data_IF_074928263231
#
_entry.id   IF_074928263231
#
_cell.length_a   1.000
_cell.length_b   1.000
_cell.length_c   1.000
_cell.angle_alpha   90.00
_cell.angle_beta   90.00
_cell.angle_gamma   90.00
#
_symmetry.space_group_name_H-M   'P 1'
#
loop_
_entity.id
_entity.type
_entity.pdbx_description
1 polymer ?
#
# COMPACT_ATOMS: atom_id res chain seq x y z
N UNK A 1 -15.08 -72.31 21.66
CA UNK A 1 -14.09 -71.64 20.88
C UNK A 1 -12.43 -71.63 21.87
N UNK A 2 -12.05 -71.67 20.65
CA UNK A 2 -10.16 -72.41 21.38
C UNK A 2 -9.78 -70.45 22.14
N UNK A 3 -9.13 -70.70 23.39
CA UNK A 3 -8.56 -69.02 24.03
C UNK A 3 -7.79 -68.58 23.32
N UNK A 4 -7.15 -69.20 21.84
CA UNK A 4 -6.29 -68.21 21.28
C UNK A 4 -7.59 -66.91 20.01
N UNK A 5 -8.72 -68.08 19.57
CA UNK A 5 -9.40 -67.33 18.71
C UNK A 5 -10.24 -65.86 19.42
N UNK A 6 -10.78 -65.82 21.10
CA UNK A 6 -11.34 -65.01 21.78
C UNK A 6 -10.50 -64.01 22.10
N UNK A 7 -8.55 -64.25 21.96
CA UNK A 7 -7.70 -63.31 22.06
C UNK A 7 -7.62 -62.61 21.04
N UNK A 8 -7.53 -63.44 19.81
CA UNK A 8 -7.70 -62.56 18.54
C UNK A 8 -8.46 -61.53 18.25
N UNK A 9 -9.95 -61.69 18.76
CA UNK A 9 -11.11 -61.04 18.86
C UNK A 9 -11.14 -59.53 19.40
N UNK A 10 -10.64 -60.19 20.29
CA UNK A 10 -10.61 -59.43 21.40
C UNK A 10 -9.91 -57.70 21.32
N UNK A 11 -8.26 -58.51 20.60
CA UNK A 11 -7.13 -57.32 19.92
C UNK A 11 -7.81 -56.42 18.58
N UNK A 12 -8.93 -57.05 18.04
CA UNK A 12 -9.45 -56.82 17.00
C UNK A 12 -10.24 -55.36 17.53
N UNK A 13 -11.04 -55.71 18.10
CA UNK A 13 -12.00 -54.53 18.79
C UNK A 13 -11.23 -53.33 19.69
N UNK A 14 -10.23 -53.38 20.38
CA UNK A 14 -9.14 -52.24 20.91
C UNK A 14 -8.58 -52.02 19.44
N UNK A 15 -8.16 -52.40 18.43
CA UNK A 15 -7.30 -51.95 17.28
C UNK A 15 -9.16 -51.18 16.71
N UNK A 16 -10.02 -51.47 16.36
CA UNK A 16 -11.03 -50.43 15.92
C UNK A 16 -11.76 -49.93 16.61
N UNK A 17 -11.57 -49.98 18.26
CA UNK A 17 -12.12 -48.45 19.46
C UNK A 17 -11.05 -47.51 18.85
N UNK A 18 -9.39 -47.95 18.89
CA UNK A 18 -8.66 -47.26 18.65
C UNK A 18 -8.72 -46.43 17.89
N UNK A 19 -9.09 -46.64 16.22
CA UNK A 19 -8.73 -45.91 15.35
C UNK A 19 -10.20 -45.37 15.43
N UNK A 20 -11.55 -46.06 15.63
CA UNK A 20 -12.68 -45.04 15.92
C UNK A 20 -12.35 -43.84 16.88
N UNK A 21 -11.39 -44.16 17.76
CA UNK A 21 -11.34 -43.32 18.81
C UNK A 21 -10.32 -41.57 18.09
N UNK A 22 -9.15 -42.53 16.83
CA UNK A 22 -8.16 -41.58 16.77
C UNK A 22 -8.78 -41.19 15.78
N UNK A 23 -9.85 -41.15 14.97
CA UNK A 23 -10.49 -40.39 13.58
C UNK A 23 -11.84 -39.79 14.40
N UNK A 24 -12.13 -40.23 15.38
CA UNK A 24 -12.93 -38.54 16.00
C UNK A 24 -12.10 -37.68 16.77
N UNK A 25 -11.18 -38.02 17.26
CA UNK A 25 -10.71 -37.20 17.82
C UNK A 25 -9.22 -36.14 16.82
N UNK A 26 -9.29 -36.41 15.47
CA UNK A 26 -8.28 -35.30 14.51
C UNK A 26 -9.48 -33.91 15.09
N UNK A 27 -8.61 -33.11 14.80
CA UNK A 27 -9.65 -31.65 15.03
C UNK A 27 -9.55 -31.50 13.76
N UNK A 28 -10.92 -31.54 13.57
CA UNK A 28 -11.60 -31.31 12.32
C UNK A 28 -10.86 -30.00 11.94
N UNK A 29 -10.05 -29.83 11.14
CA UNK A 29 -9.38 -28.33 10.39
C UNK A 29 -10.43 -28.09 9.47
N UNK A 30 -12.04 -27.84 9.89
CA UNK A 30 -13.58 -27.32 9.25
C UNK A 30 -12.76 -26.05 9.71
N UNK A 31 -11.82 -25.62 8.94
CA UNK A 31 -11.43 -23.85 9.03
C UNK A 31 -12.86 -23.40 8.71
N UNK A 32 -14.04 -23.04 9.84
CA UNK A 32 -15.13 -22.39 8.64
C UNK A 32 -14.86 -21.14 8.30
N UNK A 33 -15.52 -20.93 7.02
CA UNK A 33 -14.82 -19.78 5.61
C UNK A 33 -14.79 -18.51 6.74
N UNK A 34 -13.74 -18.17 6.78
CA UNK A 34 -13.47 -17.15 7.07
C UNK A 34 -14.48 -15.84 7.15
N UNK A 35 -15.23 -15.83 8.47
CA UNK A 35 -16.53 -14.37 8.33
C UNK A 35 -15.81 -13.24 7.85
N UNK A 36 -14.58 -13.05 7.43
CA UNK A 36 -14.07 -11.59 6.56
C UNK A 36 -13.18 -12.14 5.47
N UNK A 37 -14.39 -11.14 4.86
CA UNK A 37 -13.34 -10.75 3.08
C UNK A 37 -13.37 -9.51 2.97
N UNK A 38 -12.34 -9.16 2.32
CA UNK A 38 -11.51 -7.48 1.97
C UNK A 38 -11.22 -8.09 0.58
N UNK A 39 -11.76 -6.96 0.02
CA UNK A 39 -11.10 -6.76 -1.31
C UNK A 39 -10.54 -5.30 -1.00
N UNK A 40 -9.34 -5.07 -2.04
CA UNK A 40 -8.81 -3.82 -2.02
C UNK A 40 -8.47 -3.33 -2.93
N UNK A 41 -8.11 -2.06 -3.40
CA UNK A 41 -7.62 -1.78 -5.00
C UNK A 41 -5.94 -2.37 -4.87
N UNK A 42 -5.33 -1.96 -4.20
CA UNK A 42 -3.61 -2.24 -4.44
C UNK A 42 -3.35 -2.91 -2.82
N UNK A 43 -2.38 -3.70 -3.52
CA UNK A 43 -1.94 -4.76 -2.85
C UNK A 43 -0.84 -4.32 -1.63
N UNK A 44 -0.45 -2.85 -1.26
CA UNK A 44 -0.26 -2.64 -0.28
C UNK A 44 -1.32 -1.99 0.89
N UNK A 45 -2.22 -1.95 0.52
CA UNK A 45 -3.80 -2.34 1.57
C UNK A 45 -3.87 -3.58 1.72
N UNK A 46 -3.90 -4.07 0.71
CA UNK A 46 -3.90 -5.62 1.44
C UNK A 46 -3.02 -6.29 1.62
N UNK A 47 -1.87 -5.89 2.09
CA UNK A 47 -0.67 -6.17 2.87
C UNK A 47 -1.23 -6.21 4.91
N UNK A 48 -1.55 -4.46 5.09
CA UNK A 48 -1.98 -4.11 6.21
C UNK A 48 -3.13 -5.05 6.32
N UNK A 49 -4.56 -5.22 5.76
CA UNK A 49 -5.57 -6.20 5.74
C UNK A 49 -5.44 -7.57 6.36
N UNK A 50 -4.60 -8.27 5.51
CA UNK A 50 -3.62 -9.53 5.61
C UNK A 50 -3.05 -9.26 7.11
N UNK A 51 -2.02 -8.67 7.57
CA UNK A 51 -1.43 -8.65 8.51
C UNK A 51 -2.80 -8.16 10.05
N UNK A 52 -3.30 -7.14 9.45
CA UNK A 52 -4.47 -7.33 10.98
C UNK A 52 -5.34 -8.40 10.89
N UNK A 53 -6.15 -8.98 9.93
CA UNK A 53 -6.96 -10.10 9.97
C UNK A 53 -6.53 -11.56 10.47
N UNK A 54 -5.08 -11.59 10.23
CA UNK A 54 -4.70 -12.84 10.73
C UNK A 54 -5.16 -14.13 9.96
N UNK A 55 -4.87 -14.85 10.37
CA UNK A 55 -6.07 -16.88 10.07
C UNK A 55 -7.64 -15.99 10.22
N UNK A 56 -8.04 -14.92 10.87
CA UNK A 56 -9.34 -14.68 10.33
C UNK A 56 -10.33 -13.98 9.09
N UNK A 57 -9.41 -13.88 8.46
CA UNK A 57 -9.60 -13.04 7.20
C UNK A 57 -9.47 -13.50 6.04
N UNK A 58 -10.30 -13.63 4.90
CA UNK A 58 -9.27 -13.67 3.40
C UNK A 58 -9.28 -12.25 2.75
N UNK A 59 -8.17 -12.02 1.81
CA UNK A 59 -7.93 -10.53 1.56
C UNK A 59 -7.79 -11.14 0.24
N UNK A 60 -8.32 -10.14 -1.12
CA UNK A 60 -7.79 -10.32 -1.86
C UNK A 60 -7.65 -8.41 -2.91
N UNK A 61 -6.31 -8.48 -2.98
CA UNK A 61 -5.74 -6.99 -3.78
C UNK A 61 -6.18 -7.32 -5.33
N UNK A 62 -7.09 -6.40 -5.78
CA UNK A 62 -7.41 -6.40 -7.56
C UNK A 62 -6.07 -6.04 -8.07
N UNK A 63 -5.55 -4.97 -7.94
CA UNK A 63 -4.17 -4.69 -8.36
C UNK A 63 -2.99 -5.46 -7.61
N UNK A 64 -2.31 -6.38 -8.14
CA UNK A 64 -1.18 -7.08 -8.12
C UNK A 64 0.40 -6.49 -8.23
N UNK A 65 0.15 -6.15 -9.78
CA UNK A 65 1.37 -5.96 -10.00
C UNK A 65 1.87 -4.42 -10.58
N UNK A 66 3.27 -4.42 -10.17
CA UNK A 66 3.90 -2.88 -10.54
C UNK A 66 3.28 -2.27 -11.85
N UNK A 67 3.22 -3.35 -12.59
CA UNK A 67 2.93 -3.11 -13.90
C UNK A 67 1.97 -2.48 -14.77
N UNK A 68 0.95 -2.22 -13.61
CA UNK A 68 -0.71 -2.27 -13.75
C UNK A 68 -0.69 -0.67 -13.66
N UNK A 69 -1.36 0.15 -14.32
CA UNK A 69 -2.02 1.54 -13.75
C UNK A 69 -3.03 1.67 -13.19
N UNK A 70 -3.31 2.07 -12.11
CA UNK A 70 -4.33 1.96 -11.30
C UNK A 70 -5.27 3.02 -11.82
N UNK A 71 -4.79 4.06 -12.70
CA UNK A 71 -5.88 4.98 -13.64
C UNK A 71 -6.75 4.70 -14.03
N UNK A 72 -5.98 3.42 -15.09
CA UNK A 72 -6.98 3.15 -16.19
C UNK A 72 -6.87 1.61 -16.24
N UNK A 73 -7.23 1.19 -15.20
CA UNK A 73 -7.81 -0.27 -14.87
C UNK A 73 -9.26 -0.37 -14.53
N UNK A 74 -9.16 -1.68 -16.15
CA UNK A 74 -10.63 -2.02 -16.30
C UNK A 74 -11.00 -3.09 -15.56
N UNK A 75 -12.30 -2.96 -15.39
CA UNK A 75 -12.80 -4.05 -14.36
C UNK A 75 -13.26 -5.04 -14.94
N UNK A 76 -13.60 -6.25 -14.47
CA UNK A 76 -13.97 -7.56 -15.15
C UNK A 76 -15.14 -7.95 -14.23
N UNK A 77 -15.72 -8.92 -14.59
CA UNK A 77 -16.74 -9.98 -13.78
C UNK A 77 -16.30 -10.53 -12.94
N UNK A 78 -14.76 -10.66 -12.56
CA UNK A 78 -14.34 -11.27 -11.89
C UNK A 78 -14.24 -10.24 -10.57
N UNK A 79 -13.53 -9.28 -10.69
CA UNK A 79 -13.69 -8.16 -9.57
C UNK A 79 -15.11 -7.53 -9.04
N UNK A 80 -15.88 -8.02 -10.09
CA UNK A 80 -17.41 -7.35 -9.61
C UNK A 80 -17.90 -8.90 -8.46
N UNK A 81 -17.69 -10.03 -8.99
CA UNK A 81 -17.82 -10.95 -8.41
C UNK A 81 -17.21 -10.88 -6.59
N UNK A 82 -15.95 -10.49 -6.78
CA UNK A 82 -15.11 -10.43 -5.65
C UNK A 82 -15.80 -9.09 -4.69
N UNK A 83 -16.49 -8.13 -4.98
CA UNK A 83 -17.04 -7.00 -4.58
C UNK A 83 -18.02 -7.50 -4.00
N UNK A 84 -18.90 -8.16 -4.77
CA UNK A 84 -20.09 -8.41 -4.08
C UNK A 84 -20.10 -9.32 -3.12
N UNK A 85 -19.22 -10.27 -2.98
CA UNK A 85 -18.65 -11.01 -1.90
C UNK A 85 -18.06 -10.29 -0.32
N UNK A 86 -17.73 -9.35 -0.96
CA UNK A 86 -16.71 -8.35 0.10
C UNK A 86 -17.59 -8.18 1.46
N UNK A 87 -17.32 -8.14 2.96
CA UNK A 87 -17.82 -7.32 3.65
C UNK A 87 -17.25 -6.31 4.27
N UNK A 88 -15.68 -6.12 3.74
CA UNK A 88 -14.77 -4.87 3.71
C UNK A 88 -14.21 -4.74 2.12
N UNK A 89 -14.40 -3.29 2.26
CA UNK A 89 -14.08 -3.02 0.89
C UNK A 89 -12.92 -2.06 0.77
N UNK A 90 -11.79 -1.54 0.52
CA UNK A 90 -10.90 -0.80 0.68
C UNK A 90 -10.48 0.09 -0.34
N UNK A 91 -10.37 1.38 -0.66
CA UNK A 91 -9.88 2.49 -1.93
C UNK A 91 -9.23 3.23 -1.55
N UNK A 92 -8.11 3.21 -2.34
CA UNK A 92 -7.44 5.42 -1.63
C UNK A 92 -8.16 6.26 -1.88
N UNK A 93 -9.58 6.26 -3.37
CA UNK A 93 -10.43 7.36 -2.76
C UNK A 93 -9.48 8.43 -3.87
N UNK A 94 -10.04 9.82 -3.65
CA UNK A 94 -9.49 10.96 -4.14
C UNK A 94 -9.42 10.81 -5.81
N UNK A 95 -10.07 10.23 -6.18
CA UNK A 95 -9.63 10.07 -7.66
C UNK A 95 -8.79 8.73 -7.96
N UNK A 96 -8.02 8.53 -7.52
CA UNK A 96 -6.73 6.82 -8.10
C UNK A 96 -7.82 6.03 -8.37
N UNK A 97 -8.78 5.29 -7.56
CA UNK A 97 -9.18 3.79 -7.98
C UNK A 97 -10.34 4.32 -7.86
N UNK A 98 -11.11 5.28 -9.12
CA UNK A 98 -12.56 5.86 -9.06
C UNK A 98 -13.47 4.96 -9.77
N UNK A 99 -12.62 4.02 -10.52
CA UNK A 99 -13.08 2.39 -10.84
C UNK A 99 -13.96 1.60 -9.76
N UNK A 100 -13.13 1.49 -8.42
CA UNK A 100 -13.99 0.41 -7.44
C UNK A 100 -14.59 0.92 -6.98
N UNK A 101 -14.59 2.20 -6.56
CA UNK A 101 -15.94 3.45 -6.20
C UNK A 101 -17.12 3.44 -6.72
N UNK A 102 -16.82 3.41 -8.25
CA UNK A 102 -18.26 2.56 -9.34
C UNK A 102 -18.44 1.05 -8.63
N UNK A 103 -18.02 0.35 -9.18
CA UNK A 103 -18.20 -0.82 -9.03
C UNK A 103 -18.85 -1.60 -7.26
N UNK A 104 -18.12 -0.85 -6.29
CA UNK A 104 -18.86 -0.65 -4.80
C UNK A 104 -20.37 0.06 -5.02
N UNK A 105 -20.66 0.92 -5.58
CA UNK A 105 -21.58 1.56 -5.84
C UNK A 105 -22.32 0.80 -6.27
N UNK A 106 -22.13 0.18 -7.60
CA UNK A 106 -22.96 -0.54 -8.19
C UNK A 106 -23.55 -1.93 -7.78
N UNK A 107 -22.69 -2.40 -6.79
CA UNK A 107 -22.76 -3.26 -5.80
C UNK A 107 -23.96 -3.43 -4.51
N UNK A 108 -24.24 -2.20 -4.04
CA UNK A 108 -24.88 -1.89 -2.91
C UNK A 108 -23.85 -1.83 -1.69
N UNK A 109 -22.67 -1.44 -2.00
CA UNK A 109 -21.75 -2.10 -0.75
C UNK A 109 -20.93 -0.96 0.01
N UNK A 110 -21.72 0.63 -0.06
CA UNK A 110 -20.86 1.52 0.14
C UNK A 110 -20.68 1.50 1.73
N UNK A 111 -21.54 1.05 2.15
CA UNK A 111 -21.55 0.81 4.18
C UNK A 111 -20.35 -0.46 4.43
N UNK A 112 -19.52 -1.04 3.26
CA UNK A 112 -18.64 -2.19 3.41
C UNK A 112 -17.46 -1.16 2.94
N UNK A 113 -17.22 -0.56 2.50
CA UNK A 113 -16.31 0.53 1.91
C UNK A 113 -15.36 1.79 3.21
N UNK A 114 -14.28 1.56 2.58
CA UNK A 114 -13.30 2.31 4.02
C UNK A 114 -12.18 2.79 2.68
N UNK A 115 -12.79 4.09 2.40
CA UNK A 115 -12.27 5.38 1.50
C UNK A 115 -10.83 5.79 2.44
N UNK A 116 -9.48 5.50 2.13
CA UNK A 116 -8.68 5.60 2.49
C UNK A 116 -8.23 7.33 3.00
N UNK A 117 -7.90 7.43 2.13
CA UNK A 117 -8.04 9.62 1.78
C UNK A 117 -8.77 9.87 2.55
N UNK A 118 -10.38 9.64 2.86
CA UNK A 118 -11.00 10.39 3.91
C UNK A 118 -11.20 9.90 5.12
N UNK A 119 -11.18 8.39 5.27
CA UNK A 119 -11.53 8.01 6.13
C UNK A 119 -10.15 8.03 7.83
N UNK A 120 -8.77 7.83 6.78
CA UNK A 120 -8.02 7.83 7.48
C UNK A 120 -7.10 8.23 7.13
N UNK A 121 -7.01 9.17 5.98
CA UNK A 121 -5.95 10.43 5.98
C UNK A 121 -6.32 12.06 6.03
N UNK A 122 -7.42 11.79 6.47
CA UNK A 122 -8.40 12.91 6.26
C UNK A 122 -8.65 14.30 5.05
N UNK A 123 -8.21 13.57 4.18
CA UNK A 123 -8.35 14.57 2.50
C UNK A 123 -9.65 14.66 2.33
N UNK A 124 -9.89 15.75 1.38
CA UNK A 124 -10.70 15.97 0.94
C UNK A 124 -10.55 15.58 -0.76
N UNK A 125 -11.91 15.55 -1.81
CA UNK A 125 -11.72 15.47 -2.99
C UNK A 125 -10.80 15.86 -3.45
N UNK A 126 -9.80 16.35 -4.64
CA UNK A 126 -9.26 17.36 -5.21
C UNK A 126 -7.67 17.15 -4.69
N UNK A 127 -7.64 16.67 -3.53
CA UNK A 127 -6.20 16.36 -2.81
C UNK A 127 -5.64 15.09 -3.26
N UNK A 128 -4.30 15.70 -3.53
CA UNK A 128 -3.05 15.01 -4.35
C UNK A 128 -3.44 13.11 -3.66
N UNK A 129 -3.52 12.50 -4.33
CA UNK A 129 -3.84 11.03 -3.72
C UNK A 129 -3.52 10.00 -3.33
N UNK A 130 -1.84 10.06 -3.21
CA UNK A 130 -0.82 10.01 -3.15
C UNK A 130 -0.38 9.70 -1.12
N UNK A 131 -1.56 9.08 -0.84
CA UNK A 131 -1.73 9.68 0.79
C UNK A 131 -0.86 8.12 1.23
N UNK A 132 -0.26 7.23 0.64
CA UNK A 132 0.55 6.49 1.20
C UNK A 132 2.05 7.00 1.44
N UNK A 133 2.62 7.76 0.64
CA UNK A 133 3.29 8.79 1.52
C UNK A 133 3.23 9.74 2.35
N UNK A 134 2.11 9.81 2.62
CA UNK A 134 1.84 10.53 4.17
C UNK A 134 2.33 9.63 5.14
N UNK A 135 3.13 10.32 5.79
CA UNK A 135 3.49 8.93 7.24
C UNK A 135 2.16 8.65 8.00
N UNK A 136 2.22 7.95 8.61
CA UNK A 136 1.34 7.30 9.41
C UNK A 136 0.14 6.13 8.96
N UNK A 137 -0.35 7.00 7.37
CA UNK A 137 -1.16 6.20 6.81
C UNK A 137 -1.97 4.93 6.96
N UNK A 138 -0.77 4.04 6.68
CA UNK A 138 -0.89 2.77 6.96
C UNK A 138 -0.99 2.69 8.52
N UNK A 139 -0.02 2.85 9.21
CA UNK A 139 -0.11 2.56 10.76
C UNK A 139 -1.55 3.16 10.83
N UNK A 140 -2.43 4.17 10.61
CA UNK A 140 -3.83 4.63 11.15
C UNK A 140 -4.81 3.43 10.63
N UNK A 141 -4.53 2.98 9.45
CA UNK A 141 -5.59 2.38 8.88
C UNK A 141 -5.48 0.83 9.48
N UNK A 142 -4.39 0.39 9.56
CA UNK A 142 -4.06 -0.55 10.49
C UNK A 142 -5.39 -0.67 11.78
N UNK A 143 -5.28 0.37 12.21
CA UNK A 143 -6.43 0.93 13.44
C UNK A 143 -7.56 0.53 13.35
N UNK A 144 -7.80 1.54 11.80
CA UNK A 144 -9.31 0.98 11.58
C UNK A 144 -9.88 -0.02 11.22
N UNK A 145 -8.78 -1.02 10.46
CA UNK A 145 -9.10 -2.10 10.13
C UNK A 145 -9.57 -3.08 11.27
N UNK A 146 -8.50 -3.07 12.56
CA UNK A 146 -8.83 -3.66 13.49
C UNK A 146 -10.38 -3.82 14.47
N UNK A 147 -10.45 -2.19 14.25
CA UNK A 147 -12.11 -1.62 14.39
C UNK A 147 -13.04 -2.76 13.69
N UNK A 148 -13.26 -2.38 12.85
CA UNK A 148 -13.76 -3.05 12.15
C UNK A 148 -13.69 -4.51 11.98
N UNK A 149 -13.10 -5.49 12.18
CA UNK A 149 -12.64 -6.83 11.86
C UNK A 149 -13.10 -6.73 13.48
N UNK A 150 -13.19 -6.46 14.38
CA UNK A 150 -13.54 -6.84 15.55
C UNK A 150 -14.91 -6.45 15.42
N UNK A 151 -15.74 -5.00 15.39
CA UNK A 151 -16.95 -5.32 14.69
C UNK A 151 -17.90 -6.62 13.86
N UNK A 152 -17.30 -7.27 13.16
CA UNK A 152 -17.48 -8.02 12.33
C UNK A 152 -17.26 -9.52 12.94
N UNK A 153 -16.51 -9.74 13.57
CA UNK A 153 -16.17 -10.64 14.24
C UNK A 153 -15.52 -10.44 16.10
N UNK A 154 -16.47 -10.19 17.03
CA UNK A 154 -15.93 -9.61 17.92
C UNK A 154 -15.44 -10.78 18.83
N UNK A 155 -15.48 -12.23 18.69
CA UNK A 155 -14.51 -13.10 19.29
C UNK A 155 -13.22 -13.22 19.34
N UNK A 156 -13.19 -12.62 18.17
CA UNK A 156 -11.40 -12.33 18.19
C UNK A 156 -10.87 -10.83 17.80
N UNK A 157 -11.43 -10.15 18.42
CA UNK A 157 -11.50 -8.33 18.29
C UNK A 157 -9.87 -8.00 19.23
N UNK A 158 -9.43 -8.73 19.95
CA UNK A 158 -8.37 -8.41 20.74
C UNK A 158 -7.35 -8.53 19.70
N UNK A 159 -7.35 -10.23 19.22
CA UNK A 159 -6.34 -10.82 18.73
C UNK A 159 -6.33 -9.31 17.09
N UNK A 160 -7.22 -9.11 16.55
CA UNK A 160 -7.45 -8.14 15.68
C UNK A 160 -6.60 -6.93 15.96
N UNK A 161 -6.92 -6.44 17.05
CA UNK A 161 -6.07 -5.07 17.99
C UNK A 161 -4.41 -5.67 17.98
N UNK A 162 -4.33 -6.43 18.08
CA UNK A 162 -2.65 -7.15 19.01
C UNK A 162 -1.94 -7.18 17.40
N UNK A 163 -2.55 -7.48 16.61
CA UNK A 163 -2.08 -7.62 15.28
C UNK A 163 -2.11 -6.34 14.54
N UNK A 164 -2.96 -5.53 14.61
CA UNK A 164 -2.59 -3.94 14.11
C UNK A 164 -1.67 -3.54 14.95
N UNK A 165 -1.39 -3.95 16.42
CA UNK A 165 -0.25 -2.96 17.15
C UNK A 165 1.06 -3.81 16.64
N UNK A 166 1.12 -5.13 15.84
CA UNK A 166 2.56 -5.54 15.65
C UNK A 166 2.64 -5.07 14.26
N UNK A 167 1.48 -4.97 13.44
CA UNK A 167 2.12 -3.88 12.14
C UNK A 167 2.42 -3.03 12.04
N UNK A 168 2.37 -2.02 13.24
CA UNK A 168 2.29 -0.86 13.74
C UNK A 168 4.59 -0.73 14.23
N UNK A 169 3.99 -1.69 14.82
CA UNK A 169 5.79 -1.75 15.31
C UNK A 169 7.01 -2.21 14.00
N UNK A 170 6.41 -2.20 13.10
CA UNK A 170 7.68 -2.60 12.27
C UNK A 170 8.00 -1.26 11.45
N UNK A 171 7.33 -0.44 11.56
CA UNK A 171 7.29 1.27 11.24
C UNK A 171 8.32 1.80 12.06
N UNK A 172 8.85 1.48 13.15
CA UNK A 172 10.27 1.82 13.89
C UNK A 172 10.95 2.39 13.27
N UNK A 173 11.92 1.62 12.34
CA UNK A 173 13.24 1.88 11.17
C UNK A 173 12.08 2.85 10.60
N UNK A 174 11.59 2.93 10.00
CA UNK A 174 11.37 3.73 8.35
C UNK A 174 10.82 5.14 9.37
N UNK A 175 10.33 4.94 10.32
CA UNK A 175 9.76 6.42 11.39
C UNK A 175 11.03 7.30 11.79
N UNK A 176 12.35 6.00 12.16
CA UNK A 176 13.85 7.12 12.45
C UNK A 176 14.60 7.55 11.54
N UNK A 177 14.31 6.98 10.32
CA UNK A 177 14.81 7.49 8.97
C UNK A 177 13.84 8.49 8.54
N UNK A 178 12.98 8.73 8.30
CA UNK A 178 12.41 9.71 8.01
C UNK A 178 12.80 11.06 8.76
N UNK A 179 12.87 10.56 10.40
CA UNK A 179 13.44 12.17 11.02
C UNK A 179 15.10 12.66 10.96
N UNK A 180 15.83 11.30 11.10
CA UNK A 180 17.28 11.85 10.23
C UNK A 180 17.25 12.70 8.75
N UNK A 181 16.57 12.12 8.05
CA UNK A 181 16.28 13.00 6.61
C UNK A 181 15.73 14.31 6.90
N UNK A 182 14.91 14.13 7.68
CA UNK A 182 14.11 15.39 8.20
C UNK A 182 15.29 16.54 8.81
N UNK A 183 16.24 16.00 9.71
CA UNK A 183 16.94 16.73 10.40
C UNK A 183 18.33 17.26 9.23
N UNK A 184 18.22 16.63 8.45
CA UNK A 184 19.24 17.13 7.11
C UNK A 184 19.15 18.12 6.45
N UNK A 185 17.39 18.10 6.14
CA UNK A 185 17.07 19.40 5.32
C UNK A 185 17.61 20.49 5.43
N UNK A 186 17.97 21.41 5.33
CA UNK A 186 18.79 22.78 4.73
C UNK A 186 18.21 23.86 4.25
N UNK A 187 17.54 24.99 5.20
CA UNK A 187 16.55 25.51 4.84
C UNK A 187 16.90 26.52 3.45
N UNK A 188 18.89 26.64 3.38
CA UNK A 188 18.95 27.23 2.01
C UNK A 188 19.08 26.41 0.73
N UNK A 189 18.30 25.05 0.85
CA UNK A 189 18.70 24.04 -0.62
C UNK A 189 17.22 23.13 -0.19
N UNK A 190 16.56 23.84 0.04
CA UNK A 190 15.15 22.70 0.18
C UNK A 190 14.09 22.88 -0.60
N UNK A 191 14.30 23.40 -1.93
CA UNK A 191 13.82 23.38 -3.42
C UNK A 191 14.09 22.14 -4.07
N UNK A 192 13.16 21.29 -4.72
CA UNK A 192 12.76 20.33 -5.38
C UNK A 192 11.75 20.70 -6.58
N UNK A 193 12.47 20.05 -7.75
CA UNK A 193 11.19 19.63 -8.78
C UNK A 193 11.12 17.88 -8.94
N UNK A 194 9.80 17.90 -9.34
CA UNK A 194 9.05 16.47 -9.13
C UNK A 194 8.69 16.07 -10.77
N UNK A 195 8.68 14.74 -11.16
CA UNK A 195 8.30 14.20 -12.74
C UNK A 195 6.45 14.42 -12.36
N UNK A 196 6.10 13.87 -11.52
CA UNK A 196 4.73 13.92 -10.79
C UNK A 196 4.72 13.88 -9.21
N UNK A 197 3.19 14.04 -8.79
CA UNK A 197 3.15 14.70 -7.68
C UNK A 197 3.03 13.25 -6.41
N UNK A 198 3.80 12.13 -7.03
CA UNK A 198 3.75 11.14 -5.98
C UNK A 198 4.49 11.34 -4.80
N UNK A 199 5.50 11.64 -4.60
CA UNK A 199 6.21 11.78 -3.26
C UNK A 199 6.19 12.70 -2.37
N UNK A 200 5.22 13.88 -2.86
CA UNK A 200 4.89 15.48 -2.28
C UNK A 200 4.52 15.98 -0.97
N UNK A 201 3.69 14.09 -0.11
CA UNK A 201 3.42 13.99 1.11
C UNK A 201 4.84 13.97 1.74
N UNK A 202 5.58 13.15 1.61
CA UNK A 202 7.55 12.57 2.18
C UNK A 202 7.74 13.96 1.91
N UNK A 203 7.96 14.90 0.75
CA UNK A 203 8.90 15.80 0.76
C UNK A 203 8.04 17.01 1.77
N UNK A 204 6.85 17.44 1.61
CA UNK A 204 6.26 18.30 2.47
C UNK A 204 6.75 18.16 3.93
N UNK A 205 6.08 16.93 4.75
CA UNK A 205 7.16 16.41 6.01
C UNK A 205 8.37 16.67 6.49
N UNK A 206 9.30 16.55 5.25
CA UNK A 206 10.50 16.76 5.20
C UNK A 206 11.21 18.31 5.65
N UNK A 207 10.35 19.00 4.77
CA UNK A 207 10.78 20.38 4.67
C UNK A 207 11.00 20.82 3.46
N UNK A 208 10.96 19.72 2.01
CA UNK A 208 10.91 20.44 0.97
C UNK A 208 10.43 21.25 0.31
N UNK A 209 10.23 21.85 -0.68
CA UNK A 209 9.45 22.34 -1.26
C UNK A 209 9.35 22.72 -2.82
N UNK A 210 8.18 22.22 -3.04
CA UNK A 210 7.92 21.48 -4.55
C UNK A 210 7.93 22.47 -5.75
N UNK A 211 8.57 22.96 -6.52
CA UNK A 211 8.72 24.42 -6.99
C UNK A 211 8.02 24.18 -8.49
N UNK A 212 7.74 23.02 -9.06
CA UNK A 212 7.05 22.72 -10.22
C UNK A 212 5.66 22.04 -10.34
N UNK A 213 4.61 22.90 -9.16
CA UNK A 213 3.76 21.58 -8.98
C UNK A 213 2.97 21.44 -10.08
N UNK A 214 2.67 23.02 -11.30
CA UNK A 214 1.96 23.24 -12.10
C UNK A 214 2.20 21.85 -13.58
N UNK A 215 3.58 21.95 -13.38
CA UNK A 215 3.96 20.70 -14.49
C UNK A 215 3.91 19.44 -13.82
N UNK A 216 3.92 19.09 -12.99
CA UNK A 216 4.07 17.73 -11.84
C UNK A 216 2.29 17.18 -12.05
N UNK A 217 1.08 18.45 -12.01
CA UNK A 217 -0.03 18.19 -12.02
C UNK A 217 -0.68 17.77 -13.43
N UNK A 218 0.21 18.56 -14.56
CA UNK A 218 -0.18 18.17 -15.97
C UNK A 218 0.49 17.05 -16.22
N UNK A 219 1.82 16.12 -15.71
CA UNK A 219 1.95 15.00 -15.96
C UNK A 219 0.98 14.19 -15.37
N UNK A 220 0.61 14.22 -14.40
CA UNK A 220 -0.61 13.35 -13.43
C UNK A 220 -1.50 12.99 -14.04
N UNK A 221 -2.14 14.29 -14.82
CA UNK A 221 -3.12 14.43 -15.47
C UNK A 221 -3.45 13.63 -17.06
N UNK A 222 -2.31 13.26 -17.65
CA UNK A 222 -2.00 12.91 -18.76
C UNK A 222 -2.22 14.13 -19.71
N UNK A 223 -1.74 15.45 -19.29
CA UNK A 223 -1.73 16.24 -19.85
C UNK A 223 -0.74 16.96 -20.28
N UNK A 224 -0.33 17.68 -22.02
CA UNK A 224 1.06 18.12 -21.93
C UNK A 224 1.26 19.61 -20.70
N UNK A 225 2.27 19.52 -20.47
CA UNK A 225 2.85 20.80 -19.52
C UNK A 225 3.18 21.68 -20.40
N UNK A 226 2.92 22.86 -19.71
CA UNK A 226 3.36 23.92 -20.64
C UNK A 226 4.60 24.34 -21.08
N UNK A 227 4.80 24.87 -22.20
CA UNK A 227 6.12 25.31 -22.58
C UNK A 227 6.99 26.32 -21.37
N UNK A 228 6.38 27.10 -20.73
CA UNK A 228 6.94 27.73 -19.82
C UNK A 228 7.94 27.32 -18.95
N UNK A 229 6.31 26.13 -18.02
CA UNK A 229 6.87 24.76 -16.98
C UNK A 229 7.84 24.59 -17.25
N UNK A 230 8.54 23.51 -18.54
CA UNK A 230 9.56 22.77 -18.80
C UNK A 230 10.55 23.98 -18.90
N UNK A 231 10.62 25.10 -19.71
CA UNK A 231 11.98 26.00 -19.66
C UNK A 231 12.37 26.27 -18.09
N UNK A 232 11.42 26.61 -16.91
CA UNK A 232 11.45 26.89 -15.75
C UNK A 232 12.06 26.06 -15.06
N UNK A 233 11.72 24.56 -14.98
CA UNK A 233 12.58 23.48 -15.07
C UNK A 233 13.96 23.22 -15.25
N UNK A 234 14.41 23.40 -16.75
CA UNK A 234 15.45 23.30 -17.14
C UNK A 234 16.46 24.40 -16.59
N UNK A 235 15.51 25.46 -16.32
CA UNK A 235 16.36 26.88 -15.71
C UNK A 235 17.11 26.90 -14.39
N UNK A 236 15.86 25.92 -13.79
CA UNK A 236 16.15 25.62 -12.26
C UNK A 236 17.37 24.50 -12.22
N UNK A 237 17.52 23.43 -13.20
CA UNK A 237 18.78 22.45 -13.21
C UNK A 237 19.88 22.93 -13.34
N UNK A 238 20.00 24.27 -14.61
CA UNK A 238 21.08 24.67 -15.19
C UNK A 238 21.84 25.93 -14.41
N UNK A 239 21.13 26.16 -13.19
CA UNK A 239 21.35 27.42 -12.29
C UNK A 239 21.44 26.67 -10.94
N UNK A 240 21.19 25.42 -10.80
CA UNK A 240 21.50 24.91 -9.46
C UNK A 240 20.50 25.40 -8.63
N UNK A 241 19.01 25.68 -8.59
CA UNK A 241 18.75 26.47 -8.00
C UNK A 241 17.22 25.28 -7.12
N UNK A 242 17.69 23.64 -7.17
CA UNK A 242 17.11 22.66 -6.92
C UNK A 242 18.11 21.69 -6.21
N UNK A 243 17.83 21.41 -5.06
CA UNK A 243 18.35 20.43 -4.49
C UNK A 243 18.57 18.91 -4.83
N UNK A 244 17.64 18.22 -6.11
CA UNK A 244 17.51 17.37 -6.60
C UNK A 244 16.33 17.38 -7.31
N UNK A 245 16.39 16.19 -8.43
CA UNK A 245 14.48 15.91 -9.31
C UNK A 245 14.25 14.74 -8.64
N UNK A 246 12.68 14.68 -8.30
CA UNK A 246 12.25 13.40 -8.29
C UNK A 246 11.83 13.15 -9.89
N UNK A 247 11.95 11.60 -9.72
CA UNK A 247 11.67 10.91 -10.64
C UNK A 247 10.88 9.63 -10.52
N UNK A 248 9.45 9.42 -11.14
CA UNK A 248 8.95 8.35 -11.21
C UNK A 248 8.96 7.98 -12.30
N UNK A 249 9.92 6.78 -11.95
CA UNK A 249 10.74 5.63 -13.42
C UNK A 249 9.26 5.00 -13.95
N UNK A 250 8.12 4.77 -13.44
CA UNK A 250 6.96 4.22 -14.07
C UNK A 250 6.30 5.23 -15.23
N UNK A 251 6.75 6.39 -15.24
CA UNK A 251 6.63 7.50 -15.95
C UNK A 251 7.33 7.51 -17.24
N UNK A 252 6.61 7.54 -18.41
CA UNK A 252 7.92 7.36 -19.54
C UNK A 252 7.87 8.73 -20.80
N UNK A 253 6.95 9.58 -20.37
CA UNK A 253 7.18 10.46 -21.44
C UNK A 253 7.89 10.85 -21.98
N UNK A 254 8.42 11.71 -23.16
CA UNK A 254 9.41 12.06 -23.79
C UNK A 254 9.55 13.54 -23.18
N UNK A 255 8.71 13.91 -22.57
CA UNK A 255 9.00 15.57 -21.47
C UNK A 255 10.25 15.13 -20.49
N UNK A 256 9.69 14.19 -19.44
CA UNK A 256 10.39 13.30 -18.21
C UNK A 256 11.21 13.20 -18.97
N UNK A 257 11.81 12.26 -19.65
CA UNK A 257 13.13 11.73 -20.42
C UNK A 257 14.03 12.89 -20.32
N UNK A 258 13.50 13.80 -21.08
CA UNK A 258 14.27 15.37 -21.89
C UNK A 258 14.97 15.78 -20.38
N UNK A 259 14.06 16.04 -19.45
CA UNK A 259 14.01 16.47 -17.47
C UNK A 259 15.06 15.70 -17.48
N UNK A 260 15.04 14.67 -17.59
CA UNK A 260 16.36 13.78 -16.28
C UNK A 260 17.48 13.80 -17.46
N UNK A 261 17.55 14.03 -18.85
CA UNK A 261 19.05 13.95 -19.75
C UNK A 261 19.46 15.46 -18.77
N UNK A 262 18.84 16.93 -18.84
CA UNK A 262 19.29 17.82 -18.36
C UNK A 262 19.67 17.71 -17.04
N UNK A 263 18.71 17.26 -15.86
CA UNK A 263 19.90 16.56 -14.74
C UNK A 263 20.28 16.33 -14.72
N UNK A 264 20.76 15.26 -15.28
CA UNK A 264 22.11 14.65 -14.88
C UNK A 264 23.22 15.23 -15.88
N UNK A 265 23.28 15.80 -17.31
CA UNK A 265 24.02 16.86 -17.87
C UNK A 265 24.54 17.93 -16.78
N UNK A 266 23.50 18.44 -16.01
CA UNK A 266 23.82 19.60 -14.75
C UNK A 266 23.96 18.93 -13.46
N UNK A 267 24.77 17.55 -13.44
CA UNK A 267 25.28 16.55 -12.00
C UNK A 267 23.92 17.46 -11.38
N UNK A 268 22.73 17.53 -11.53
CA UNK A 268 21.70 17.60 -10.27
C UNK A 268 21.14 16.40 -10.24
N UNK A 269 21.20 15.96 -9.28
CA UNK A 269 20.85 14.50 -8.07
C UNK A 269 19.64 13.82 -8.58
N UNK A 270 19.19 12.95 -9.07
CA UNK A 270 18.34 11.98 -9.60
C UNK A 270 17.56 11.24 -8.39
N UNK A 271 16.59 11.60 -7.33
CA UNK A 271 16.07 10.46 -6.45
C UNK A 271 15.27 9.45 -7.48
N UNK A 272 14.57 8.79 -7.61
CA UNK A 272 13.97 7.73 -7.99
C UNK A 272 12.93 7.11 -6.95
N UNK A 273 11.35 7.61 -7.21
CA UNK A 273 10.13 7.01 -6.59
C UNK A 273 9.28 6.35 -7.43
N UNK A 274 8.90 5.20 -6.85
CA UNK A 274 7.87 4.29 -7.74
C UNK A 274 6.45 4.80 -6.99
N UNK A 275 5.39 4.80 -7.72
CA UNK A 275 4.03 5.27 -7.62
C UNK A 275 3.58 3.63 -7.13
N UNK A 276 3.86 2.52 -7.59
CA UNK A 276 3.14 1.17 -7.25
C UNK A 276 4.46 0.59 -6.27
N UNK A 277 3.98 -0.12 -5.19
CA UNK A 277 4.90 -1.07 -4.68
C UNK A 277 5.65 -2.59 -5.62
N UNK A 278 6.70 -2.41 -5.58
CA UNK A 278 7.01 -3.02 -5.90
C UNK A 278 7.14 -5.01 -5.67
N UNK A 279 7.13 -5.56 -6.45
CA UNK A 279 6.94 -6.92 -6.54
C UNK A 279 8.37 -7.61 -5.45
N UNK A 280 7.72 -8.92 -4.19
CA UNK A 280 8.71 -9.38 -3.54
C UNK A 280 8.92 -8.31 -2.37
N UNK A 281 8.44 -6.73 -2.27
CA UNK A 281 8.39 -6.06 -0.67
C UNK A 281 7.64 -5.90 -0.70
N UNK A 282 7.64 -5.84 1.02
CA UNK A 282 6.60 -4.78 2.09
C UNK A 282 6.83 -3.41 1.67
N UNK A 283 5.70 -3.14 2.38
CA UNK A 283 5.18 -1.68 2.13
C UNK A 283 6.22 -1.01 3.05
N UNK A 284 6.81 -1.15 4.33
CA UNK A 284 8.18 -0.61 4.79
C UNK A 284 9.21 -0.80 4.26
N UNK A 285 9.96 -1.95 3.73
CA UNK A 285 10.62 -1.89 2.68
C UNK A 285 10.76 -0.87 2.05
N UNK A 286 9.46 -0.99 0.79
CA UNK A 286 9.80 -0.35 -0.25
C UNK A 286 9.37 1.05 0.63
N UNK A 287 9.42 2.04 1.28
CA UNK A 287 9.45 3.02 1.65
C UNK A 287 11.00 3.36 2.65
N UNK A 288 11.45 2.27 3.17
CA UNK A 288 12.88 2.21 3.50
C UNK A 288 13.97 2.32 2.13
N UNK A 289 13.60 1.84 1.51
CA UNK A 289 14.83 2.11 0.28
C UNK A 289 14.83 3.12 -0.45
N UNK A 290 13.36 3.69 -0.63
CA UNK A 290 13.45 5.42 -1.40
C UNK A 290 13.83 6.36 -0.42
N UNK A 291 13.91 5.91 0.97
CA UNK A 291 13.91 7.46 2.03
C UNK A 291 15.75 6.55 2.28
N UNK A 292 16.16 5.75 1.74
CA UNK A 292 17.66 5.50 2.17
C UNK A 292 18.29 6.11 0.56
N UNK A 293 17.87 6.18 -0.19
CA UNK A 293 18.29 6.55 -1.24
C UNK A 293 17.80 8.47 -1.64
N UNK A 294 17.31 8.77 -1.14
CA UNK A 294 17.55 10.44 -0.17
C UNK A 294 18.22 10.73 0.58
N UNK A 295 18.43 9.61 1.80
CA UNK A 295 19.54 10.08 2.50
C UNK A 295 21.53 10.08 1.84
N UNK A 296 21.51 9.27 0.74
CA UNK A 296 22.39 9.26 -0.40
C UNK A 296 22.36 10.46 -1.23
N UNK A 297 21.65 11.18 -1.44
CA UNK A 297 21.55 12.63 -2.13
C UNK A 297 21.91 13.40 -0.61
N UNK A 298 21.77 13.24 0.17
CA UNK A 298 21.28 14.42 1.44
C UNK A 298 22.76 14.75 1.93
N UNK A 299 23.68 13.27 1.65
CA UNK A 299 25.02 13.07 2.16
C UNK A 299 26.08 13.72 1.05
N UNK A 300 25.85 13.66 -0.07
CA UNK A 300 26.41 14.60 -1.06
C UNK A 300 26.62 15.89 -0.81
N UNK A 301 25.56 16.92 -0.40
CA UNK A 301 24.93 18.49 -0.19
C UNK A 301 25.96 18.57 1.16
#
# INVERSE_FOLDING_TARGET
>A
MSKKVILGVISLLVIILGAVFYFHHQPNNDSKPSSIRVVTSLNFYGEVATAVAGKHGQVTSIIKSEATDPHDFKVTTKEAKEVSQANVIITNGLGYDGWLTKLVKSAGKEKQQIVVGTTVAHKQMGANEHIWYQPQTMAKLANVLAQRFGQLDPTHKTEFKQNAQAYQKKFKKLDATIQASKQRVQATNNRVDVSEPVFNYALANLGYQINNSHFAKAVEDGTDPSPKDIQEMKADMQNHRIAFFVNNPQESSPVVKNLLKTAKQNNIPVLNITETKPNGKTYVQWMLDQYQDLEKIQEKE
#
